data_IF_143607614199
#
_entry.id   IF_143607614199
#
_cell.length_a   1.000
_cell.length_b   1.000
_cell.length_c   1.000
_cell.angle_alpha   90.00
_cell.angle_beta   90.00
_cell.angle_gamma   90.00
#
_symmetry.space_group_name_H-M   'P 1'
#
loop_
_entity.id
_entity.type
_entity.pdbx_description
1 polymer ?
#
# COMPACT_ATOMS: atom_id res chain seq x y z
N UNK A 1 -9.92 -16.44 -12.38
CA UNK A 1 -10.59 -15.19 -12.24
C UNK A 1 -11.75 -15.21 -12.10
N UNK A 2 -12.63 -16.51 -12.21
CA UNK A 2 -13.85 -16.27 -11.84
C UNK A 2 -14.31 -17.34 -10.83
N UNK A 3 -13.63 -17.85 -10.28
CA UNK A 3 -14.01 -18.24 -8.98
C UNK A 3 -13.80 -17.76 -7.92
N UNK A 4 -12.87 -16.23 -7.57
CA UNK A 4 -12.85 -15.33 -6.43
C UNK A 4 -12.89 -14.30 -6.71
N UNK A 5 -12.83 -12.76 -5.69
CA UNK A 5 -12.54 -11.82 -5.87
C UNK A 5 -10.91 -11.39 -5.89
N UNK A 6 -10.32 -12.39 -4.74
CA UNK A 6 -9.18 -12.25 -4.40
C UNK A 6 -8.30 -13.11 -5.09
N UNK A 7 -7.32 -12.66 -4.96
CA UNK A 7 -5.90 -13.34 -5.75
C UNK A 7 -5.78 -14.92 -5.18
N UNK A 8 -6.44 -15.76 -5.96
CA UNK A 8 -5.81 -17.48 -5.28
C UNK A 8 -5.00 -17.88 -6.27
N UNK A 9 -3.96 -19.01 -5.82
CA UNK A 9 -3.21 -19.64 -6.60
C UNK A 9 -3.18 -20.64 -7.05
N UNK A 10 -4.50 -21.49 -6.39
CA UNK A 10 -4.78 -22.78 -6.72
C UNK A 10 -6.39 -22.92 -6.34
N UNK A 11 -7.15 -23.24 -7.15
CA UNK A 11 -8.79 -23.99 -6.68
C UNK A 11 -9.12 -24.64 -5.95
N UNK A 12 -7.92 -25.35 -5.36
CA UNK A 12 -8.13 -26.08 -3.63
C UNK A 12 -8.16 -24.85 -2.90
N UNK A 13 -7.22 -23.85 -2.92
CA UNK A 13 -7.46 -22.91 -1.72
C UNK A 13 -9.27 -22.50 -1.52
N UNK A 14 -10.14 -23.07 -2.34
CA UNK A 14 -11.46 -22.17 -2.46
C UNK A 14 -12.22 -23.55 -1.92
N UNK A 15 -12.45 -24.82 -2.83
CA UNK A 15 -13.49 -25.45 -3.00
C UNK A 15 -12.45 -26.74 -3.56
N UNK A 16 -12.80 -28.01 -2.50
CA UNK A 16 -12.37 -29.24 -2.47
C UNK A 16 -13.25 -30.11 -3.45
N UNK A 17 -12.96 -31.54 -4.18
CA UNK A 17 -13.49 -32.23 -4.97
C UNK A 17 -14.75 -33.26 -4.27
N UNK A 18 -15.91 -32.73 -4.80
CA UNK A 18 -16.88 -33.64 -4.03
C UNK A 18 -17.72 -32.18 -3.86
N UNK A 19 -17.55 -31.10 -3.31
CA UNK A 19 -18.09 -30.01 -2.78
C UNK A 19 -19.58 -29.47 -3.97
N UNK A 20 -20.73 -29.53 -3.36
CA UNK A 20 -21.97 -29.16 -4.13
C UNK A 20 -21.70 -27.61 -3.77
N UNK A 21 -21.77 -26.48 -4.35
CA UNK A 21 -21.90 -25.44 -5.07
C UNK A 21 -22.79 -24.77 -6.00
N UNK A 22 -23.09 -23.62 -5.79
CA UNK A 22 -24.16 -22.69 -6.58
C UNK A 22 -23.04 -21.93 -7.35
N UNK A 23 -23.30 -22.18 -8.68
CA UNK A 23 -22.64 -21.14 -9.75
C UNK A 23 -23.25 -20.33 -10.57
N UNK A 24 -23.11 -19.54 -11.08
CA UNK A 24 -23.70 -18.47 -12.14
C UNK A 24 -23.14 -18.79 -13.45
N UNK A 25 -24.66 -19.46 -14.00
CA UNK A 25 -23.85 -19.47 -15.84
C UNK A 25 -23.40 -17.85 -16.56
N UNK A 26 -22.41 -17.89 -17.07
CA UNK A 26 -21.36 -16.55 -17.52
C UNK A 26 -21.68 -16.56 -19.06
N UNK A 27 -21.44 -17.40 -19.50
CA UNK A 27 -21.79 -18.33 -20.91
C UNK A 27 -22.01 -19.19 -21.18
N UNK A 28 -22.76 -20.06 -22.21
CA UNK A 28 -23.25 -21.08 -23.12
C UNK A 28 -23.09 -21.53 -24.26
N UNK A 29 -21.78 -21.94 -24.77
CA UNK A 29 -21.67 -22.26 -26.19
C UNK A 29 -21.74 -23.67 -26.36
N UNK A 30 -22.98 -24.01 -27.30
CA UNK A 30 -23.60 -25.15 -27.63
C UNK A 30 -23.06 -25.49 -29.26
N UNK A 31 -22.70 -24.86 -30.12
CA UNK A 31 -21.91 -25.53 -31.28
C UNK A 31 -20.70 -26.58 -30.37
N UNK A 32 -20.11 -25.53 -29.45
CA UNK A 32 -18.53 -26.10 -28.63
C UNK A 32 -18.87 -27.46 -27.86
N UNK A 33 -20.24 -27.23 -26.92
CA UNK A 33 -20.78 -28.15 -25.87
C UNK A 33 -19.69 -27.47 -24.39
N UNK A 34 -19.84 -25.88 -24.28
CA UNK A 34 -18.94 -25.46 -23.61
C UNK A 34 -20.02 -24.31 -22.53
N UNK A 35 -20.02 -24.79 -21.52
CA UNK A 35 -21.05 -23.75 -20.17
C UNK A 35 -19.69 -22.94 -19.30
N UNK A 36 -19.26 -21.89 -19.40
CA UNK A 36 -18.54 -21.18 -18.79
C UNK A 36 -19.13 -20.88 -17.20
N UNK A 37 -18.56 -21.37 -16.19
CA UNK A 37 -19.56 -21.14 -14.73
C UNK A 37 -18.83 -20.24 -13.71
N UNK A 38 -19.34 -19.17 -13.69
CA UNK A 38 -18.71 -18.14 -12.10
C UNK A 38 -18.78 -18.16 -10.98
N UNK A 39 -18.05 -18.62 -9.75
CA UNK A 39 -18.37 -18.98 -8.56
C UNK A 39 -18.29 -17.24 -7.58
N UNK A 40 -17.93 -16.41 -7.97
CA UNK A 40 -17.48 -14.94 -7.41
C UNK A 40 -18.75 -14.24 -7.37
N UNK A 41 -19.71 -14.27 -8.77
CA UNK A 41 -20.62 -13.56 -8.83
C UNK A 41 -21.97 -13.93 -7.73
N UNK A 42 -22.17 -15.03 -6.81
CA UNK A 42 -22.76 -15.23 -6.04
C UNK A 42 -22.27 -14.56 -4.46
N UNK A 43 -21.31 -13.74 -4.65
CA UNK A 43 -20.34 -13.19 -3.57
C UNK A 43 -21.09 -11.67 -3.98
N UNK A 44 -21.26 -10.96 -2.73
CA UNK A 44 -20.88 -9.16 -3.55
C UNK A 44 -19.98 -8.97 -3.10
N UNK A 45 -19.96 -8.13 -4.41
CA UNK A 45 -18.65 -7.59 -5.46
C UNK A 45 -17.27 -6.62 -4.13
N UNK A 46 -16.58 -7.10 -3.62
CA UNK A 46 -16.09 -6.56 -2.34
C UNK A 46 -15.60 -4.71 -2.36
N UNK A 47 -15.62 -4.63 -3.67
CA UNK A 47 -15.34 -2.98 -4.29
C UNK A 47 -16.75 -2.14 -4.65
N UNK A 48 -17.63 -2.89 -4.44
CA UNK A 48 -19.80 -2.18 -3.94
C UNK A 48 -18.99 -1.42 -2.31
N UNK A 49 -19.01 -0.03 -2.81
CA UNK A 49 -19.12 1.00 -1.24
C UNK A 49 -17.90 1.22 -0.67
N UNK A 50 -16.55 0.71 -1.22
CA UNK A 50 -15.35 0.92 -0.73
C UNK A 50 -14.91 2.31 -0.64
N UNK A 51 -15.35 3.27 -1.12
CA UNK A 51 -15.36 4.49 -0.83
C UNK A 51 -15.59 4.89 0.34
N UNK A 52 -17.24 4.34 0.92
CA UNK A 52 -18.00 4.70 2.09
C UNK A 52 -17.15 3.86 3.30
N UNK A 53 -16.67 2.49 2.92
CA UNK A 53 -15.86 1.75 4.17
C UNK A 53 -14.43 2.54 4.31
N UNK A 54 -13.97 2.64 3.42
CA UNK A 54 -12.58 3.27 3.91
C UNK A 54 -12.19 4.41 3.27
N UNK A 55 -12.88 5.31 4.08
CA UNK A 55 -12.75 6.94 4.10
C UNK A 55 -11.17 7.56 3.36
N UNK A 56 -10.90 8.47 2.60
CA UNK A 56 -9.57 9.03 2.22
C UNK A 56 -9.12 9.32 4.07
N UNK A 57 -8.27 9.15 4.29
CA UNK A 57 -7.40 9.51 5.69
C UNK A 57 -7.67 8.75 6.57
N UNK A 58 -8.08 7.44 6.79
CA UNK A 58 -8.71 6.67 7.92
C UNK A 58 -7.52 5.85 7.39
N UNK A 59 -7.26 5.30 8.96
CA UNK A 59 -6.02 4.39 9.24
C UNK A 59 -6.73 3.60 9.76
N UNK A 60 -5.88 2.11 8.96
CA UNK A 60 -6.13 0.56 9.20
C UNK A 60 -5.06 0.01 8.73
N UNK A 61 -5.04 -1.32 9.88
CA UNK A 61 -3.93 -2.34 9.67
C UNK A 61 -4.34 -3.08 8.41
N UNK A 62 -3.18 -3.19 7.07
CA UNK A 62 -3.00 -4.09 6.19
C UNK A 62 -2.21 -5.06 6.16
N UNK A 63 -1.86 -6.08 5.43
CA UNK A 63 -1.22 -6.98 5.38
C UNK A 63 -0.39 -7.17 4.11
N UNK A 64 0.78 -7.39 3.53
CA UNK A 64 1.68 -7.14 2.45
C UNK A 64 1.56 -8.17 1.93
N UNK A 65 1.18 -7.75 0.91
CA UNK A 65 0.98 -9.38 -0.35
C UNK A 65 1.63 -9.62 -1.24
N UNK A 66 2.57 -8.47 -2.04
CA UNK A 66 3.56 -8.48 -2.97
C UNK A 66 4.10 -7.18 -2.80
N UNK A 67 5.38 -7.29 -3.01
CA UNK A 67 6.46 -6.67 -3.07
C UNK A 67 6.68 -6.12 -4.78
N UNK A 68 7.17 -4.95 -5.35
CA UNK A 68 7.69 -4.96 -6.41
C UNK A 68 8.42 -3.25 -6.66
N UNK A 69 9.15 -3.06 -7.50
CA UNK A 69 9.78 -2.02 -7.53
C UNK A 69 9.86 -0.72 -7.23
N UNK A 70 8.07 -0.59 -7.57
CA UNK A 70 8.05 0.81 -7.36
C UNK A 70 6.98 1.01 -5.91
N UNK A 71 6.53 0.11 -5.25
CA UNK A 71 5.77 -0.38 -4.23
C UNK A 71 5.67 -1.78 -2.85
N UNK A 72 4.62 -1.28 -2.70
CA UNK A 72 4.09 -2.73 -1.77
C UNK A 72 2.62 -2.80 -1.88
N UNK A 73 2.21 -4.00 -2.56
CA UNK A 73 0.77 -4.68 -2.44
C UNK A 73 0.08 -5.14 -1.36
N UNK A 74 -0.74 -4.11 -0.52
CA UNK A 74 -1.44 -4.15 0.92
C UNK A 74 -2.53 -4.96 0.59
N UNK A 75 -3.01 -6.07 1.12
CA UNK A 75 -4.53 -6.66 1.48
C UNK A 75 -5.11 -5.60 2.41
N UNK A 76 -6.31 -5.05 2.23
CA UNK A 76 -7.48 -4.54 3.52
C UNK A 76 -8.10 -5.60 3.82
N UNK A 77 -8.87 -6.38 3.02
CA UNK A 77 -10.05 -7.71 2.95
C UNK A 77 -9.07 -7.93 1.63
N UNK A 78 -10.42 -9.85 1.97
CA UNK A 78 -10.91 -10.24 0.96
C UNK A 78 -10.91 -9.94 -0.66
N UNK A 79 -9.91 -9.69 -1.58
CA UNK A 79 -10.36 -8.72 -2.90
C UNK A 79 -9.89 -7.49 -2.82
N UNK A 80 -9.79 -6.71 -1.91
CA UNK A 80 -9.34 -5.59 -1.67
C UNK A 80 -8.22 -5.33 -1.70
N UNK A 81 -7.07 -4.31 -2.60
CA UNK A 81 -5.57 -4.60 -2.49
C UNK A 81 -5.35 -3.35 -2.58
N UNK A 82 -4.50 -2.62 -2.12
CA UNK A 82 -4.03 -0.74 -2.00
C UNK A 82 -2.71 -1.22 -2.50
N UNK A 83 -2.20 0.18 -2.79
CA UNK A 83 -0.49 0.12 -3.41
C UNK A 83 -0.34 1.02 -2.42
N UNK A 84 1.18 0.64 -2.05
CA UNK A 84 1.80 1.95 -1.09
C UNK A 84 3.06 2.36 -2.07
N UNK A 85 2.81 3.13 -2.72
CA UNK A 85 4.05 3.63 -3.49
C UNK A 85 5.10 4.03 -2.69
N UNK A 86 6.74 3.54 -3.12
CA UNK A 86 7.53 3.55 -2.54
C UNK A 86 7.88 5.14 -1.69
N UNK A 87 7.27 6.52 -2.32
CA UNK A 87 7.62 7.43 -1.98
C UNK A 87 6.37 7.67 -0.46
N UNK A 88 5.59 7.07 -0.32
CA UNK A 88 4.93 6.94 1.10
C UNK A 88 4.96 6.00 1.89
N UNK A 89 6.00 4.93 1.62
CA UNK A 89 6.85 4.21 2.36
C UNK A 89 7.13 5.20 4.00
N UNK A 90 8.08 5.85 3.86
CA UNK A 90 8.93 6.38 5.13
C UNK A 90 9.07 8.31 4.56
N UNK A 91 9.72 9.00 5.89
CA UNK A 91 9.93 10.19 5.27
C UNK A 91 10.98 10.22 5.56
N UNK A 92 12.12 9.52 6.41
CA UNK A 92 13.72 9.37 6.92
C UNK A 92 14.26 9.15 5.96
N UNK A 93 14.22 8.17 4.81
CA UNK A 93 14.65 7.57 3.88
C UNK A 93 14.55 7.53 2.77
N UNK A 94 15.13 8.04 1.57
CA UNK A 94 15.21 7.35 0.40
C UNK A 94 15.13 5.89 0.34
N UNK A 95 14.55 5.43 0.09
CA UNK A 95 13.63 3.56 -0.75
C UNK A 95 14.00 3.48 -1.81
N UNK A 96 14.76 2.73 -1.95
CA UNK A 96 15.59 2.25 -2.97
C UNK A 96 14.18 0.71 -3.77
N UNK A 97 14.12 0.10 -2.79
CA UNK A 97 13.07 -0.78 -2.69
C UNK A 97 12.54 -1.52 -1.67
N UNK A 98 11.15 -1.71 -1.93
CA UNK A 98 10.39 -1.61 -0.89
C UNK A 98 10.63 -3.07 0.28
N UNK A 99 11.23 -3.83 -0.42
CA UNK A 99 12.01 -4.88 0.43
C UNK A 99 13.16 -4.44 1.55
N UNK A 100 13.60 -3.74 1.36
CA UNK A 100 14.44 -3.38 3.09
C UNK A 100 13.62 -2.51 3.84
N UNK A 101 12.06 -2.66 3.74
CA UNK A 101 11.47 -1.91 4.52
C UNK A 101 10.35 -2.90 5.47
N UNK A 102 9.81 -3.26 4.02
CA UNK A 102 8.72 -4.93 4.29
C UNK A 102 9.05 -6.02 3.94
N UNK A 103 8.44 -6.93 4.48
CA UNK A 103 8.60 -7.99 4.08
C UNK A 103 7.06 -9.13 3.62
N UNK A 104 6.87 -9.79 2.42
CA UNK A 104 5.50 -10.27 2.35
C UNK A 104 4.97 -11.30 3.49
N UNK A 105 4.02 -10.79 4.12
CA UNK A 105 3.26 -11.25 4.56
C UNK A 105 3.12 -10.62 6.32
N UNK A 106 3.85 -9.20 6.37
CA UNK A 106 4.65 -8.43 6.87
C UNK A 106 2.65 -7.31 7.35
N UNK A 107 2.35 -6.95 8.86
CA UNK A 107 1.14 -6.13 9.18
C UNK A 107 1.80 -5.06 9.18
N UNK A 108 0.92 -4.49 8.21
CA UNK A 108 1.58 -2.68 8.35
C UNK A 108 0.27 -1.75 8.26
N UNK A 109 0.77 -0.71 9.42
CA UNK A 109 -0.78 0.29 9.56
C UNK A 109 -0.39 1.37 8.30
N UNK A 110 -1.56 1.66 7.75
CA UNK A 110 -1.76 2.72 6.38
C UNK A 110 -2.64 3.53 6.81
N UNK A 111 -2.61 4.27 5.70
CA UNK A 111 -3.20 5.53 5.45
C UNK A 111 -3.51 5.40 4.25
N UNK A 112 -5.76 5.76 4.12
CA UNK A 112 -5.86 5.74 2.58
C UNK A 112 -5.79 7.04 2.27
N UNK A 113 -5.24 7.07 1.31
CA UNK A 113 -4.76 8.45 0.14
C UNK A 113 -5.77 8.88 -0.54
N UNK A 114 -6.13 7.56 -1.26
CA UNK A 114 -6.92 7.82 -2.40
C UNK A 114 -8.15 6.58 -2.84
N UNK A 115 -9.19 6.46 -2.79
CA UNK A 115 -9.99 5.22 -3.54
C UNK A 115 -10.36 5.38 -5.08
N UNK A 116 -10.34 4.22 -5.67
CA UNK A 116 -10.88 4.11 -7.15
C UNK A 116 -11.56 3.08 -7.33
N UNK A 117 -12.61 2.95 -7.40
CA UNK A 117 -13.56 1.95 -7.47
C UNK A 117 -14.10 1.53 -8.73
N UNK A 118 -14.35 2.77 -9.49
CA UNK A 118 -13.70 2.09 -11.06
C UNK A 118 -12.52 1.33 -11.60
N UNK A 119 -11.69 2.23 -11.67
CA UNK A 119 -10.11 1.14 -11.57
C UNK A 119 -10.40 0.30 -10.89
N UNK A 120 -10.65 0.11 -9.41
CA UNK A 120 -10.61 -0.90 -8.46
C UNK A 120 -8.83 -0.68 -8.24
N UNK A 121 -8.36 1.07 -7.74
CA UNK A 121 -7.49 0.83 -6.92
C UNK A 121 -7.61 1.80 -5.71
N UNK A 122 -7.01 1.86 -4.70
CA UNK A 122 -6.48 2.42 -3.09
C UNK A 122 -4.96 2.48 -3.23
N UNK A 123 -5.22 3.82 -3.42
CA UNK A 123 -3.76 4.62 -2.95
C UNK A 123 -3.67 4.44 -1.52
N UNK A 124 -2.34 4.13 -1.20
CA UNK A 124 -1.95 4.12 0.82
C UNK A 124 -0.58 4.51 1.02
N UNK A 125 -0.85 5.04 2.02
CA UNK A 125 0.83 5.94 2.63
C UNK A 125 0.72 5.01 3.97
N UNK A 126 1.80 4.77 4.53
CA UNK A 126 2.58 4.68 5.50
C UNK A 126 3.16 5.81 6.26
N UNK A 127 3.81 6.43 5.66
CA UNK A 127 4.33 7.81 6.41
C UNK A 127 3.75 8.90 7.21
N UNK A 128 2.06 8.45 6.62
CA UNK A 128 1.42 9.34 7.27
C UNK A 128 0.68 8.77 8.62
N UNK A 129 1.11 7.87 8.90
CA UNK A 129 1.18 7.03 10.41
C UNK A 129 2.37 7.10 11.14
N UNK A 130 3.53 7.96 10.92
CA UNK A 130 4.47 8.31 11.73
C UNK A 130 4.61 10.03 11.40
N UNK A 131 4.76 10.97 12.68
CA UNK A 131 4.41 12.62 12.56
C UNK A 131 5.71 12.76 11.71
N UNK A 132 5.56 13.50 11.44
CA UNK A 132 6.06 14.14 9.77
C UNK A 132 7.64 15.11 10.56
N UNK A 133 8.48 14.58 10.36
CA UNK A 133 9.75 14.76 10.96
C UNK A 133 10.52 16.57 10.55
N UNK A 134 9.45 16.91 9.29
CA UNK A 134 10.04 18.31 8.92
C UNK A 134 8.77 19.21 9.86
N UNK A 135 8.04 18.97 10.56
CA UNK A 135 7.02 19.33 11.17
C UNK A 135 7.93 19.71 12.71
N UNK A 136 7.87 18.45 12.99
CA UNK A 136 8.33 17.94 14.32
C UNK A 136 9.62 18.95 14.71
N UNK A 137 10.60 19.56 13.67
CA UNK A 137 11.64 20.11 13.84
C UNK A 137 11.17 21.99 13.59
N UNK A 138 10.11 22.27 13.03
CA UNK A 138 9.53 23.25 12.72
C UNK A 138 8.98 23.93 14.24
N UNK A 139 8.83 22.97 14.98
CA UNK A 139 8.04 23.39 16.11
C UNK A 139 8.91 23.20 17.30
N UNK A 140 10.03 22.35 17.23
CA UNK A 140 11.83 22.33 18.21
C UNK A 140 12.16 23.53 17.89
N UNK A 141 12.50 24.03 16.66
CA UNK A 141 13.59 24.78 15.99
C UNK A 141 13.39 26.30 15.78
N UNK A 142 12.58 27.36 16.20
CA UNK A 142 12.49 28.23 15.38
C UNK A 142 13.27 28.89 15.19
N UNK A 143 13.90 29.87 13.77
CA UNK A 143 14.29 30.85 13.67
C UNK A 143 15.17 31.79 14.89
N UNK A 144 16.30 31.40 14.45
CA UNK A 144 17.69 32.10 15.18
C UNK A 144 17.85 31.43 16.19
N UNK A 145 17.34 30.16 16.25
CA UNK A 145 17.83 29.22 17.54
C UNK A 145 18.76 28.35 16.81
N UNK A 146 19.99 28.52 17.92
CA UNK A 146 21.70 27.70 17.72
C UNK A 146 21.54 26.34 18.00
N UNK A 147 21.65 25.33 17.28
CA UNK A 147 21.16 24.07 17.18
C UNK A 147 22.90 23.17 16.99
N UNK A 148 22.57 22.24 17.75
CA UNK A 148 24.18 20.88 17.31
C UNK A 148 23.68 20.34 16.11
N UNK A 149 24.53 20.25 15.28
CA UNK A 149 24.45 19.28 14.13
C UNK A 149 25.88 18.54 13.97
N UNK A 150 25.28 17.14 13.37
CA UNK A 150 26.56 16.66 12.66
C UNK A 150 27.17 16.60 11.16
N UNK A 151 28.12 17.02 10.91
CA UNK A 151 28.26 17.38 9.38
C UNK A 151 28.66 15.55 8.58
N UNK A 152 27.87 15.41 7.85
CA UNK A 152 27.47 14.61 7.28
C UNK A 152 28.33 14.08 5.73
N UNK A 153 27.89 15.08 5.03
CA UNK A 153 28.65 15.66 3.29
C UNK A 153 29.41 16.79 3.86
N UNK A 154 30.36 16.89 2.56
CA UNK A 154 30.74 18.63 1.88
C UNK A 154 30.69 18.39 0.89
N UNK A 155 30.31 19.55 0.19
CA UNK A 155 30.49 19.61 -1.20
C UNK A 155 31.05 21.03 -1.57
N UNK A 156 31.07 21.44 -2.87
CA UNK A 156 32.04 22.79 -3.70
C UNK A 156 30.83 24.00 -2.91
N UNK A 157 29.40 23.94 -2.62
CA UNK A 157 28.92 24.94 -2.44
C UNK A 157 28.25 24.93 -0.63
N UNK A 158 28.91 24.20 0.07
CA UNK A 158 28.29 23.84 1.31
C UNK A 158 28.33 22.62 2.22
N UNK A 159 28.08 22.81 3.28
CA UNK A 159 28.22 21.45 4.16
C UNK A 159 27.09 20.99 4.10
N UNK A 160 26.63 19.81 4.52
CA UNK A 160 25.33 19.24 4.80
C UNK A 160 25.15 18.37 5.98
N UNK A 161 24.77 19.09 7.13
CA UNK A 161 24.94 18.91 8.33
C UNK A 161 23.35 18.30 8.62
N UNK A 162 23.59 17.23 9.95
CA UNK A 162 22.39 16.46 10.07
C UNK A 162 21.65 17.05 11.84
N UNK A 163 21.01 17.87 11.55
CA UNK A 163 19.78 18.43 12.46
C UNK A 163 19.26 17.54 13.71
N UNK A 164 18.52 16.46 12.79
CA UNK A 164 17.99 15.75 13.31
C UNK A 164 17.82 14.18 12.87
N UNK A 165 17.08 13.32 12.92
CA UNK A 165 17.28 11.67 12.99
C UNK A 165 17.02 12.00 11.40
N UNK A 166 17.29 12.24 10.12
CA UNK A 166 16.99 11.71 8.81
C UNK A 166 17.08 12.89 8.07
N UNK A 167 16.93 14.16 8.95
CA UNK A 167 16.87 15.57 8.49
C UNK A 167 18.18 16.28 8.24
N UNK A 168 18.77 16.58 7.11
CA UNK A 168 20.03 16.99 6.49
C UNK A 168 19.85 18.70 6.51
N UNK A 169 20.21 19.64 7.09
CA UNK A 169 20.25 21.20 6.77
C UNK A 169 21.30 21.51 5.50
N UNK A 170 21.73 22.53 5.06
CA UNK A 170 22.65 22.99 4.32
C UNK A 170 23.36 23.80 4.85
N UNK A 171 24.27 24.22 5.15
CA UNK A 171 24.99 25.94 5.40
C UNK A 171 26.33 26.04 4.20
N UNK A 172 25.07 27.07 3.42
CA UNK A 172 25.99 27.48 2.35
C UNK A 172 26.82 27.80 2.45
N UNK A 173 28.48 28.05 1.26
CA UNK A 173 29.58 28.76 1.74
C UNK A 173 29.28 30.67 1.40
#
# INVERSE_FOLDING_TARGET
TDMSWGRISHPTEILDIGDEIDVAVLNFDPERERVSLGYKQRMPDPWVGVCEKYPAGSRIPGKVVSLTNYGAFVELEAGVEGLVHISEMSWRKRIQHPSKVLDVSDEVDIVILDVDEDSRRISLGMKQTEPNPWRLIADKYEEGNIIKGRVRNLTDFGAFVEVGEGIDGLIHI
#
